data_IF_760533261207
#
_entry.id   IF_760533261207
#
_cell.length_a   1.000
_cell.length_b   1.000
_cell.length_c   1.000
_cell.angle_alpha   90.00
_cell.angle_beta   90.00
_cell.angle_gamma   90.00
#
_symmetry.space_group_name_H-M   'P 1'
#
loop_
_entity.id
_entity.type
_entity.pdbx_description
1 polymer ?
#
# COMPACT_ATOMS: atom_id res chain seq x y z
N UNK A 1 -1.39 -32.50 -12.30
CA UNK A 1 -1.03 -31.88 -11.21
C UNK A 1 -1.72 -30.17 -11.31
N UNK A 2 -1.89 -29.72 -10.69
CA UNK A 2 -2.85 -28.29 -10.16
C UNK A 2 -2.61 -27.88 -11.27
N UNK A 3 -4.23 -26.97 -11.57
CA UNK A 3 -4.29 -26.17 -12.76
C UNK A 3 -3.80 -25.41 -13.16
N UNK A 4 -2.85 -24.75 -12.38
CA UNK A 4 -2.01 -23.40 -12.32
C UNK A 4 -0.66 -24.43 -13.03
N UNK A 5 -0.61 -24.96 -13.78
CA UNK A 5 0.70 -25.08 -14.13
C UNK A 5 1.51 -23.86 -14.58
N UNK A 6 2.60 -23.80 -14.23
CA UNK A 6 3.55 -22.87 -15.09
C UNK A 6 4.07 -22.13 -16.59
N UNK A 7 3.23 -23.25 -16.88
CA UNK A 7 2.83 -23.06 -18.25
C UNK A 7 2.19 -22.25 -18.67
N UNK A 8 0.70 -22.12 -17.98
CA UNK A 8 -0.20 -21.22 -18.43
C UNK A 8 -0.07 -19.47 -17.70
N UNK A 9 0.96 -19.53 -16.87
CA UNK A 9 0.76 -18.34 -15.74
C UNK A 9 2.65 -17.74 -16.65
N UNK A 10 3.25 -18.71 -17.57
CA UNK A 10 3.94 -17.96 -18.17
C UNK A 10 3.51 -17.18 -19.54
N UNK A 11 2.53 -17.06 -19.58
CA UNK A 11 2.15 -16.61 -21.14
C UNK A 11 1.54 -14.96 -20.90
N UNK A 12 0.83 -14.82 -19.60
CA UNK A 12 0.87 -13.30 -19.38
C UNK A 12 2.31 -12.44 -19.06
N UNK A 13 2.29 -11.24 -19.30
CA UNK A 13 2.77 -10.45 -18.83
C UNK A 13 2.84 -10.09 -17.64
N UNK A 14 3.96 -10.28 -16.66
CA UNK A 14 3.51 -9.83 -14.85
C UNK A 14 3.22 -8.69 -14.79
N UNK A 15 3.39 -7.40 -15.63
CA UNK A 15 3.00 -6.16 -15.16
C UNK A 15 1.26 -6.13 -15.08
N UNK A 16 0.59 -6.92 -16.37
CA UNK A 16 -0.72 -6.85 -16.48
C UNK A 16 -0.45 -7.69 -15.90
N UNK A 17 -0.40 -9.09 -15.10
CA UNK A 17 -1.15 -9.96 -14.14
C UNK A 17 -1.40 -9.18 -12.74
N UNK A 18 0.20 -7.90 -12.78
CA UNK A 18 -0.02 -7.11 -11.32
C UNK A 18 -0.88 -6.64 -11.26
N UNK A 19 -0.78 -5.81 -12.68
CA UNK A 19 -2.25 -4.15 -12.52
C UNK A 19 -3.22 -4.92 -12.65
N UNK A 20 -3.72 -6.10 -13.02
CA UNK A 20 -5.13 -6.61 -13.07
C UNK A 20 -5.45 -6.99 -11.40
N UNK A 21 -4.72 -7.77 -10.57
CA UNK A 21 -4.62 -7.91 -9.08
C UNK A 21 -5.05 -6.44 -8.72
N UNK A 22 -4.16 -5.21 -8.76
CA UNK A 22 -4.58 -4.00 -8.32
C UNK A 22 -5.59 -3.49 -8.44
N UNK A 23 -6.35 -4.22 -10.11
CA UNK A 23 -7.45 -3.32 -10.25
C UNK A 23 -9.08 -3.89 -9.47
N UNK A 24 -8.52 -5.36 -9.56
CA UNK A 24 -9.11 -6.27 -8.57
C UNK A 24 -9.33 -5.94 -7.26
N UNK A 25 -8.53 -5.46 -6.37
CA UNK A 25 -8.38 -5.53 -4.67
C UNK A 25 -9.42 -4.20 -5.02
N UNK A 26 -9.07 -2.69 -5.79
CA UNK A 26 -9.76 -1.61 -5.80
C UNK A 26 -11.05 -1.99 -6.17
N UNK A 27 -12.07 -2.72 -6.78
CA UNK A 27 -12.85 -2.94 -7.20
C UNK A 27 -14.01 -3.80 -5.82
N UNK A 28 -12.99 -4.40 -5.54
CA UNK A 28 -13.57 -5.81 -4.78
C UNK A 28 -13.87 -5.39 -3.77
N UNK A 29 -13.04 -4.34 -2.88
CA UNK A 29 -12.91 -3.97 -1.52
C UNK A 29 -13.53 -2.63 -1.05
N UNK A 30 -13.62 -2.33 -0.34
CA UNK A 30 -14.07 -0.88 0.19
C UNK A 30 -13.06 -0.47 1.07
N UNK A 31 -13.07 1.10 0.83
CA UNK A 31 -11.75 1.65 1.87
C UNK A 31 -12.74 2.09 2.88
N UNK A 32 -12.49 1.86 4.41
CA UNK A 32 -13.66 2.46 5.85
C UNK A 32 -12.14 2.00 6.56
N UNK A 33 -11.97 2.99 6.97
CA UNK A 33 -10.92 3.84 8.17
C UNK A 33 -11.12 3.19 9.68
N UNK A 34 -12.13 2.76 9.76
CA UNK A 34 -12.94 2.19 10.86
C UNK A 34 -13.52 0.42 10.77
N UNK A 35 -13.43 -0.08 9.39
CA UNK A 35 -13.03 -1.68 9.00
C UNK A 35 -12.19 -2.63 10.37
N UNK A 36 -10.82 -1.86 10.36
CA UNK A 36 -9.92 -2.84 10.59
C UNK A 36 -9.20 -2.00 11.31
N UNK A 37 -7.77 -2.45 12.15
CA UNK A 37 -7.03 -2.32 12.95
C UNK A 37 -5.65 -2.49 12.11
N UNK A 38 -4.65 -1.69 13.25
CA UNK A 38 -3.80 -2.16 12.69
C UNK A 38 -2.92 -3.78 12.77
N UNK A 39 -3.58 -4.38 13.58
CA UNK A 39 -3.16 -6.15 13.92
C UNK A 39 -4.38 -6.81 12.98
N UNK A 40 -5.27 -6.39 12.06
CA UNK A 40 -6.15 -6.76 11.31
C UNK A 40 -5.61 -8.06 10.40
N UNK A 41 -5.81 -9.12 10.25
CA UNK A 41 -5.06 -9.85 9.57
C UNK A 41 -5.94 -9.81 7.91
N UNK A 42 -5.02 -10.48 6.99
CA UNK A 42 -5.11 -10.33 5.62
C UNK A 42 -7.01 -11.17 5.78
N UNK A 43 -7.12 -12.35 6.31
CA UNK A 43 -8.57 -13.32 6.76
C UNK A 43 -9.72 -12.07 7.06
N UNK A 44 -9.01 -11.59 7.73
CA UNK A 44 -10.21 -10.50 8.43
C UNK A 44 -10.57 -9.20 7.46
N UNK A 45 -9.36 -9.07 6.55
CA UNK A 45 -10.00 -8.21 5.20
C UNK A 45 -10.35 -9.11 4.68
N UNK A 46 -10.60 -10.50 4.10
CA UNK A 46 -11.20 -11.04 2.74
C UNK A 46 -12.23 -11.12 3.40
N UNK A 47 -12.53 -11.35 4.79
CA UNK A 47 -14.40 -11.39 5.02
C UNK A 47 -14.82 -10.38 5.08
N UNK A 48 -14.38 -9.14 5.57
CA UNK A 48 -15.03 -8.04 5.80
C UNK A 48 -15.49 -7.07 4.73
N UNK A 49 -14.40 -7.04 3.08
CA UNK A 49 -14.44 -6.93 2.13
C UNK A 49 -14.18 -5.30 2.22
N UNK A 50 -13.29 -5.11 3.34
CA UNK A 50 -12.98 -3.54 3.85
C UNK A 50 -11.78 -3.31 4.58
N UNK A 51 -11.04 -1.95 4.72
CA UNK A 51 -9.80 -1.87 4.94
C UNK A 51 -9.41 -0.35 4.52
N UNK A 52 -7.93 -0.77 4.97
CA UNK A 52 -7.43 0.73 4.68
C UNK A 52 -6.34 0.77 3.72
N UNK A 53 -5.10 1.29 3.39
CA UNK A 53 -3.92 0.99 2.37
C UNK A 53 -3.09 -0.16 2.95
N UNK A 54 -2.65 -0.13 4.58
CA UNK A 54 -2.23 -0.92 4.92
C UNK A 54 -2.97 -2.60 4.43
N UNK A 55 -4.19 -2.54 4.44
CA UNK A 55 -4.57 -3.86 4.76
C UNK A 55 -4.39 -4.46 3.38
N UNK A 56 -4.69 -3.56 2.31
CA UNK A 56 -4.90 -3.85 0.57
C UNK A 56 -3.58 -3.86 0.19
N UNK A 57 -2.11 -3.12 0.74
CA UNK A 57 -0.82 -3.78 0.72
C UNK A 57 -0.62 -5.29 1.15
N UNK A 58 -0.92 -5.69 2.14
CA UNK A 58 -0.84 -7.41 2.86
C UNK A 58 -1.86 -8.10 1.86
N UNK A 59 -2.80 -7.33 1.60
CA UNK A 59 -3.74 -8.37 0.33
C UNK A 59 -2.89 -8.52 -0.48
N UNK A 60 -2.41 -7.58 -0.97
CA UNK A 60 -1.13 -7.61 -2.59
C UNK A 60 -0.45 -8.62 -2.10
N UNK A 61 0.19 -8.11 -1.14
CA UNK A 61 1.55 -9.19 -0.85
C UNK A 61 1.44 -10.78 -0.91
N UNK A 62 0.09 -10.87 -0.34
CA UNK A 62 -0.10 -11.98 0.06
C UNK A 62 -0.53 -12.90 -0.85
N UNK A 63 -1.41 -12.40 -1.61
CA UNK A 63 -1.51 -12.86 -3.25
C UNK A 63 -0.11 -12.87 -4.04
N UNK A 64 0.55 -12.06 -4.14
CA UNK A 64 2.03 -12.16 -4.93
C UNK A 64 3.16 -12.89 -4.76
N UNK A 65 2.85 -12.97 -2.87
CA UNK A 65 4.18 -14.17 -3.33
C UNK A 65 3.45 -15.47 -2.77
N UNK A 66 2.21 -15.90 -2.47
CA UNK A 66 1.49 -17.04 -2.81
C UNK A 66 1.84 -17.76 -4.64
N UNK A 67 2.21 -16.77 -4.95
CA UNK A 67 2.37 -17.06 -6.89
C UNK A 67 4.24 -16.95 -6.82
N UNK A 68 4.81 -17.03 -5.85
CA UNK A 68 5.98 -17.00 -5.99
C UNK A 68 7.13 -15.96 -6.27
N UNK A 69 6.08 -14.64 -6.38
CA UNK A 69 6.75 -13.29 -6.59
C UNK A 69 7.44 -12.54 -5.87
N UNK A 70 8.47 -11.73 -6.16
CA UNK A 70 9.21 -11.06 -4.78
C UNK A 70 8.41 -10.05 -4.80
N UNK A 71 7.85 -9.54 -3.92
CA UNK A 71 7.37 -7.97 -3.37
C UNK A 71 7.29 -7.74 -2.28
N UNK A 72 7.47 -6.29 -1.98
CA UNK A 72 7.59 -5.53 -1.03
C UNK A 72 6.56 -4.72 -0.25
N UNK A 73 6.53 -4.57 0.86
CA UNK A 73 5.72 -3.30 1.56
C UNK A 73 6.08 -2.19 1.35
N UNK A 74 5.96 -0.71 0.57
CA UNK A 74 6.56 0.60 0.86
C UNK A 74 5.69 0.85 1.58
N UNK A 75 6.02 2.14 2.65
CA UNK A 75 5.59 2.80 3.65
C UNK A 75 6.60 4.81 3.23
N UNK A 76 5.26 5.27 2.76
CA UNK A 76 5.45 6.61 2.58
C UNK A 76 4.69 7.47 2.61
N UNK A 77 4.56 8.61 1.62
CA UNK A 77 3.60 9.80 1.85
C UNK A 77 3.23 10.00 0.28
N UNK A 78 1.80 10.09 0.09
CA UNK A 78 1.24 10.43 -1.40
C UNK A 78 0.84 12.24 -1.00
N UNK A 79 1.36 12.43 -2.21
CA UNK A 79 0.82 14.07 -1.78
C UNK A 79 -0.55 14.53 -2.55
N UNK A 80 -1.69 14.60 -1.88
CA UNK A 80 -2.77 14.70 -2.42
C UNK A 80 -3.29 15.63 -3.29
N UNK A 81 -4.32 15.93 -4.43
CA UNK A 81 -4.53 16.38 -5.01
C UNK A 81 -6.26 17.50 -4.69
N UNK A 82 -6.03 18.65 -4.25
CA UNK A 82 -7.29 19.26 -3.64
C UNK A 82 -8.30 19.34 -5.07
N UNK A 83 -9.88 18.64 -4.29
CA UNK A 83 -10.71 18.77 -5.50
C UNK A 83 -10.97 19.63 -6.48
N UNK A 84 -11.60 19.76 -7.63
CA UNK A 84 -11.36 20.93 -8.42
C UNK A 84 -11.87 22.16 -8.02
N UNK A 85 -11.09 23.30 -7.99
CA UNK A 85 -11.66 24.91 -7.30
C UNK A 85 -11.77 24.86 -6.08
N UNK A 86 -10.74 23.92 -5.85
CA UNK A 86 -10.05 24.11 -3.86
C UNK A 86 -8.88 24.31 -3.61
N UNK A 87 -8.17 25.18 -2.91
CA UNK A 87 -7.41 25.51 -2.19
C UNK A 87 -6.56 24.29 -1.38
N UNK A 88 -5.59 23.59 -1.86
CA UNK A 88 -4.54 22.88 -1.02
C UNK A 88 -4.38 22.89 0.43
N UNK A 89 -5.38 22.16 1.07
CA UNK A 89 -4.75 22.11 2.97
C UNK A 89 -3.32 21.82 2.95
N UNK A 90 -2.84 22.51 3.59
CA UNK A 90 -1.58 22.34 4.14
C UNK A 90 -1.70 21.71 5.15
N UNK A 91 -0.48 20.28 5.54
CA UNK A 91 -0.46 18.77 6.68
C UNK A 91 -1.50 18.15 6.04
N UNK A 92 -2.49 18.49 4.83
CA UNK A 92 -3.78 16.94 4.67
C UNK A 92 -3.32 15.84 4.14
N UNK A 93 -1.64 15.95 3.53
CA UNK A 93 -1.21 14.36 3.21
C UNK A 93 -0.93 13.11 4.13
N UNK A 94 -1.61 12.42 3.81
CA UNK A 94 -1.37 11.48 5.45
C UNK A 94 -0.09 10.36 4.32
N UNK A 95 0.49 9.49 5.57
CA UNK A 95 1.17 8.66 5.52
C UNK A 95 0.50 7.39 4.43
N UNK A 96 1.02 6.61 4.01
CA UNK A 96 0.53 5.91 3.05
C UNK A 96 1.17 4.28 2.98
N UNK A 97 0.56 3.26 1.92
CA UNK A 97 1.20 2.54 1.92
C UNK A 97 0.72 1.52 0.78
N UNK A 98 1.62 0.99 -0.24
CA UNK A 98 1.47 0.12 -0.96
C UNK A 98 2.75 -0.77 -1.44
N UNK A 99 2.76 -1.44 -2.55
CA UNK A 99 3.46 -2.32 -2.56
C UNK A 99 4.51 -2.74 -4.08
N UNK A 100 5.38 -2.70 -3.80
CA UNK A 100 6.37 -2.89 -5.28
C UNK A 100 6.46 -3.95 -5.76
N UNK A 101 6.95 -4.44 -6.73
CA UNK A 101 7.06 -5.89 -7.23
C UNK A 101 7.88 -6.31 -8.19
N UNK A 102 8.94 -6.66 -8.02
CA UNK A 102 10.31 -7.67 -8.89
C UNK A 102 9.55 -7.65 -9.74
N UNK A 103 10.49 -7.30 -11.05
CA UNK A 103 10.41 -7.63 -12.40
C UNK A 103 11.14 -8.51 -13.27
N UNK A 104 11.22 -9.79 -12.86
CA UNK A 104 12.39 -10.50 -13.65
C UNK A 104 12.69 -10.31 -14.84
N UNK A 105 13.84 -9.72 -14.76
CA UNK A 105 15.10 -9.67 -16.18
C UNK A 105 15.18 -8.31 -16.56
N UNK A 106 14.71 -7.06 -15.92
CA UNK A 106 14.35 -6.16 -16.04
C UNK A 106 15.33 -5.16 -15.11
N UNK A 107 15.84 -5.62 -13.85
CA UNK A 107 16.43 -5.54 -12.39
C UNK A 107 15.13 -4.26 -12.22
N UNK A 108 13.76 -4.22 -12.25
CA UNK A 108 13.22 -2.80 -11.93
C UNK A 108 12.37 -3.65 -10.44
N UNK A 109 11.87 -2.64 -10.01
CA UNK A 109 10.65 -2.92 -9.26
C UNK A 109 9.63 -2.43 -9.43
N UNK A 110 8.12 -2.84 -9.97
CA UNK A 110 7.24 -2.30 -10.90
C UNK A 110 6.20 -1.37 -8.73
N UNK A 111 5.88 -0.35 -8.91
CA UNK A 111 5.02 -0.28 -7.39
C UNK A 111 3.62 0.30 -8.14
N UNK A 112 2.81 -0.61 -7.25
CA UNK A 112 1.30 -0.76 -7.34
C UNK A 112 0.80 -0.21 -5.99
N UNK A 113 -0.36 0.58 -6.19
CA UNK A 113 -1.19 1.01 -5.32
C UNK A 113 -2.44 0.64 -5.45
N UNK A 114 -2.90 -0.58 -4.53
CA UNK A 114 -4.01 -1.23 -4.54
C UNK A 114 -5.05 -0.02 -3.88
N UNK A 115 -5.38 0.58 -3.06
CA UNK A 115 -5.80 1.53 -2.93
C UNK A 115 -6.18 2.46 -3.62
N UNK A 116 -5.56 3.56 -4.24
CA UNK A 116 -5.96 4.46 -5.81
C UNK A 116 -6.13 3.90 -7.07
N UNK A 117 -5.59 2.58 -7.37
CA UNK A 117 -5.77 2.40 -8.55
C UNK A 117 -4.91 2.66 -9.52
N UNK A 118 -3.79 2.56 -8.97
CA UNK A 118 -2.89 3.22 -10.02
C UNK A 118 -1.18 3.06 -9.70
N UNK A 119 -0.69 3.21 -10.92
CA UNK A 119 0.87 2.86 -10.26
C UNK A 119 1.58 3.96 -9.73
N UNK A 120 2.09 3.78 -8.91
CA UNK A 120 2.90 4.85 -7.79
C UNK A 120 3.86 5.72 -9.06
N UNK A 121 3.61 6.93 -8.91
CA UNK A 121 4.09 8.28 -9.59
C UNK A 121 4.79 9.12 -9.18
N UNK A 122 5.59 10.45 -9.79
CA UNK A 122 5.68 11.66 -9.27
C UNK A 122 4.88 11.98 -7.68
N UNK A 123 3.89 11.57 -7.74
CA UNK A 123 3.13 12.36 -6.50
C UNK A 123 3.84 10.86 -4.68
N UNK A 124 4.43 9.98 -5.16
CA UNK A 124 4.57 9.23 -3.86
C UNK A 124 6.14 9.40 -3.33
N UNK A 125 6.37 9.36 -2.09
CA UNK A 125 7.49 9.71 -1.98
C UNK A 125 7.67 8.36 -0.80
N UNK A 126 8.67 7.67 -1.19
CA UNK A 126 8.80 6.28 -0.36
C UNK A 126 9.46 6.95 0.23
N UNK A 127 9.73 6.57 2.14
CA UNK A 127 10.70 6.56 3.19
C UNK A 127 11.34 5.10 3.41
N UNK A 128 10.37 3.98 3.11
CA UNK A 128 10.89 2.88 3.94
C UNK A 128 10.27 1.69 2.85
N UNK A 129 10.86 0.75 2.80
CA UNK A 129 9.95 -1.09 2.01
C UNK A 129 10.64 -1.77 3.32
N UNK A 130 10.12 -2.94 3.14
CA UNK A 130 10.24 -4.29 4.36
C UNK A 130 9.00 -5.18 3.97
N UNK A 131 9.12 -5.99 4.66
CA UNK A 131 8.30 -7.49 4.33
C UNK A 131 7.07 -7.26 4.46
N UNK A 132 6.29 -6.55 5.63
CA UNK A 132 4.67 -6.00 6.02
C UNK A 132 5.66 -4.54 6.73
N UNK A 133 4.21 -4.62 7.14
CA UNK A 133 4.03 -3.15 8.11
C UNK A 133 4.80 -2.92 9.25
N UNK A 134 4.71 -4.31 10.09
CA UNK A 134 6.26 -4.49 11.16
C UNK A 134 7.19 -4.01 10.90
N UNK A 135 7.71 -4.15 9.63
CA UNK A 135 9.50 -3.73 9.58
C UNK A 135 9.43 -2.59 9.27
N UNK A 136 8.38 -1.39 8.68
CA UNK A 136 8.39 -0.15 8.53
C UNK A 136 7.17 0.48 9.11
N UNK A 137 6.78 0.78 10.16
CA UNK A 137 5.85 1.08 10.94
C UNK A 137 6.28 2.76 10.94
N UNK A 138 5.70 3.89 10.44
CA UNK A 138 5.97 5.10 10.60
C UNK A 138 6.33 5.44 11.80
N UNK A 139 5.87 5.25 12.68
CA UNK A 139 6.10 5.54 14.09
C UNK A 139 6.66 4.44 15.03
N UNK A 140 7.75 4.11 15.73
CA UNK A 140 7.74 2.89 16.52
C UNK A 140 8.71 3.47 17.49
N UNK A 141 8.21 3.48 18.57
CA UNK A 141 8.64 3.45 19.97
C UNK A 141 8.13 3.00 21.40
N UNK A 142 8.68 3.58 22.21
CA UNK A 142 8.34 3.05 24.17
C UNK A 142 8.25 4.47 24.34
N UNK A 143 7.00 4.75 25.21
CA UNK A 143 7.30 6.15 25.84
C UNK A 143 6.97 5.88 27.62
N UNK A 144 7.61 6.07 28.00
CA UNK A 144 7.56 5.63 29.47
C UNK A 144 6.98 6.87 30.58
N UNK A 145 5.56 7.11 30.84
CA UNK A 145 4.54 8.31 31.47
C UNK A 145 4.10 7.90 32.63
N UNK A 146 3.63 9.17 33.25
CA UNK A 146 2.91 8.51 34.47
C UNK A 146 1.38 9.08 33.83
N UNK A 147 1.56 10.21 32.60
CA UNK A 147 0.47 10.46 32.07
C UNK A 147 -0.84 9.26 32.15
N UNK A 148 -2.12 9.60 32.20
CA UNK A 148 -3.34 8.89 32.17
C UNK A 148 -3.97 9.29 30.67
N UNK A 149 -3.22 10.00 30.54
CA UNK A 149 -3.56 10.24 28.65
C UNK A 149 -3.03 11.01 27.36
N UNK A 150 -2.66 10.21 26.52
CA UNK A 150 -1.94 10.68 25.63
C UNK A 150 -2.68 11.16 24.29
N UNK A 151 -2.10 12.07 23.31
CA UNK A 151 -2.54 12.19 22.35
C UNK A 151 -1.56 12.26 21.02
N UNK A 152 -1.69 11.73 20.02
CA UNK A 152 -0.63 11.99 19.03
C UNK A 152 -1.67 12.96 17.82
N UNK A 153 -1.08 13.91 16.99
CA UNK A 153 -1.30 14.38 16.19
C UNK A 153 0.01 14.66 14.92
N UNK A 154 -0.62 14.14 14.00
CA UNK A 154 0.08 13.49 12.55
C UNK A 154 -0.02 14.99 11.70
N UNK A 155 0.78 15.81 11.14
CA UNK A 155 0.66 16.69 9.95
C UNK A 155 1.48 16.37 8.50
N UNK A 156 1.24 16.02 7.74
CA UNK A 156 2.26 15.79 6.58
C UNK A 156 1.75 16.81 5.00
N UNK A 157 3.04 17.28 4.84
CA UNK A 157 2.62 18.19 3.56
C UNK A 157 3.78 17.52 2.40
N UNK A 158 3.65 17.15 1.44
CA UNK A 158 4.17 16.87 0.05
C UNK A 158 3.78 17.91 -0.85
N UNK A 159 5.05 18.45 -1.33
CA UNK A 159 4.59 19.75 -2.13
C UNK A 159 5.82 19.56 -3.47
N UNK A 160 5.85 19.53 -4.10
CA UNK A 160 6.72 19.75 -5.72
C UNK A 160 7.71 20.84 -5.23
N UNK A 161 9.16 21.03 -5.27
CA UNK A 161 10.25 21.71 -5.37
C UNK A 161 10.18 22.68 -6.33
N UNK A 162 9.76 23.73 -6.40
CA UNK A 162 10.32 24.55 -7.47
C UNK A 162 11.36 24.92 -7.87
N UNK A 163 12.21 24.44 -8.45
CA UNK A 163 13.59 24.45 -9.11
C UNK A 163 13.85 25.78 -10.25
#
# INVERSE_FOLDING_TARGET
>A
GPPWRREEVGRRPIGEAVTDLMQRIFADFTYDSKATTVTSTVADVLDKRAGVCQDFAHLALACLRSHGLAARYVSGYLATQPPPGKERVFGADASHAWVAVWLPGSDEWLAIDPTNNQWANDRYVTVAWGRDYGDVSPVKGIIFTKAKKSTLRVAVDVAPLEV
#
